data_IF_009177221750
#
_entry.id   IF_009177221750
#
_cell.length_a   1.000
_cell.length_b   1.000
_cell.length_c   1.000
_cell.angle_alpha   90.00
_cell.angle_beta   90.00
_cell.angle_gamma   90.00
#
_symmetry.space_group_name_H-M   'P 1'
#
loop_
_entity.id
_entity.type
_entity.pdbx_description
1 polymer ?
#
# COMPACT_ATOMS: atom_id res chain seq x y z
N UNK A 1 -7.57 -17.38 19.65
CA UNK A 1 -6.65 -17.33 20.38
C UNK A 1 -5.24 -17.02 20.42
N UNK A 2 -4.26 -16.13 20.52
CA UNK A 2 -2.76 -16.16 20.17
C UNK A 2 -2.19 -17.13 21.22
N UNK A 3 -1.21 -17.81 20.58
CA UNK A 3 -0.75 -19.25 21.70
C UNK A 3 0.12 -18.44 22.39
N UNK A 4 -0.14 -18.91 23.78
CA UNK A 4 0.88 -18.19 24.75
C UNK A 4 2.14 -18.46 25.28
N UNK A 5 2.57 -19.21 24.67
CA UNK A 5 4.16 -19.21 24.46
C UNK A 5 4.31 -18.37 23.17
N UNK A 6 4.16 -17.32 22.35
CA UNK A 6 4.10 -16.38 21.68
C UNK A 6 3.91 -14.98 22.38
N UNK A 7 2.91 -14.80 22.79
CA UNK A 7 2.57 -13.85 23.73
C UNK A 7 3.80 -13.87 24.88
N UNK A 8 4.30 -14.66 25.71
CA UNK A 8 5.52 -14.97 26.81
C UNK A 8 6.74 -14.09 25.62
N UNK A 9 7.19 -14.75 24.78
CA UNK A 9 8.42 -14.27 23.85
C UNK A 9 8.62 -12.96 23.76
N UNK A 10 7.41 -12.61 23.35
CA UNK A 10 7.08 -11.21 22.55
C UNK A 10 6.67 -10.12 23.96
N UNK A 11 6.69 -10.39 25.20
CA UNK A 11 6.61 -10.09 26.19
C UNK A 11 8.14 -9.68 26.91
N UNK A 12 8.81 -11.15 27.12
CA UNK A 12 10.40 -11.04 27.52
C UNK A 12 10.75 -10.31 26.50
N UNK A 13 10.56 -10.02 25.06
CA UNK A 13 11.70 -8.93 24.48
C UNK A 13 11.52 -7.47 24.37
N UNK A 14 10.15 -7.13 24.65
CA UNK A 14 9.71 -5.98 25.27
C UNK A 14 10.64 -5.39 26.64
N UNK A 15 10.54 -6.18 27.24
CA UNK A 15 11.16 -6.28 28.83
C UNK A 15 12.65 -5.75 28.63
N UNK A 16 13.45 -6.52 27.47
CA UNK A 16 14.85 -6.40 27.38
C UNK A 16 15.58 -4.99 26.49
N UNK A 17 14.10 -4.41 26.01
CA UNK A 17 14.44 -2.92 25.41
C UNK A 17 14.58 -1.88 26.10
N UNK A 18 15.04 -0.69 26.24
CA UNK A 18 15.25 0.43 27.05
C UNK A 18 13.98 1.74 26.72
N UNK A 19 13.62 1.55 24.78
CA UNK A 19 13.10 2.06 24.60
C UNK A 19 11.24 1.99 24.51
N UNK A 20 10.81 2.79 24.85
CA UNK A 20 9.21 2.23 24.77
C UNK A 20 8.95 2.51 23.28
N UNK A 21 7.84 1.63 22.39
CA UNK A 21 7.62 1.11 21.53
C UNK A 21 7.41 2.10 20.51
N UNK A 22 6.80 3.07 20.42
CA UNK A 22 6.96 4.56 20.05
C UNK A 22 8.29 4.67 19.13
N UNK A 23 9.42 5.08 20.51
CA UNK A 23 10.67 5.33 19.80
C UNK A 23 11.44 4.57 18.94
N UNK A 24 10.84 3.22 19.75
CA UNK A 24 11.90 2.50 18.31
C UNK A 24 11.38 1.83 16.93
N UNK A 25 10.21 2.61 16.75
CA UNK A 25 9.56 2.37 15.68
C UNK A 25 10.12 3.86 15.25
N UNK A 26 10.22 5.50 15.65
CA UNK A 26 10.37 6.08 14.81
C UNK A 26 11.99 6.19 14.40
N UNK A 27 13.08 5.53 15.04
CA UNK A 27 14.31 5.73 14.85
C UNK A 27 14.34 4.71 13.48
N UNK A 28 13.57 3.42 13.72
CA UNK A 28 13.77 2.44 12.62
C UNK A 28 13.23 3.06 11.30
N UNK A 29 11.65 3.87 11.52
CA UNK A 29 10.78 4.34 10.24
C UNK A 29 11.93 5.18 9.54
N UNK A 30 12.13 6.19 10.54
CA UNK A 30 13.48 7.53 10.42
C UNK A 30 14.76 6.83 9.95
N UNK A 31 15.07 5.96 10.04
CA UNK A 31 16.37 4.91 8.94
C UNK A 31 16.04 4.47 7.80
N UNK A 32 14.87 4.01 7.63
CA UNK A 32 14.47 3.61 6.77
C UNK A 32 14.24 4.16 5.52
N UNK A 33 13.71 5.19 5.51
CA UNK A 33 13.46 6.76 4.60
C UNK A 33 14.87 6.99 4.47
N UNK A 34 15.71 6.91 5.62
CA UNK A 34 17.46 7.60 4.73
C UNK A 34 17.98 6.57 3.58
N UNK A 35 17.98 5.15 4.37
CA UNK A 35 17.98 4.16 3.52
C UNK A 35 18.03 4.24 2.24
N UNK A 36 16.91 4.30 1.92
CA UNK A 36 15.67 4.70 1.13
C UNK A 36 15.94 5.39 0.06
N UNK A 37 15.86 7.18 0.46
CA UNK A 37 16.43 7.59 0.18
C UNK A 37 18.08 7.88 -0.57
N UNK A 38 18.54 7.46 0.02
CA UNK A 38 20.10 6.71 -0.40
C UNK A 38 19.70 6.05 -1.79
N UNK A 39 19.36 4.87 -1.44
CA UNK A 39 18.95 3.98 -2.29
C UNK A 39 18.65 4.59 -4.12
N UNK A 40 17.97 5.59 -3.56
CA UNK A 40 17.30 5.48 -5.22
C UNK A 40 18.16 7.18 -5.55
N UNK A 41 19.06 7.98 -4.74
CA UNK A 41 19.61 9.05 -5.08
C UNK A 41 21.24 8.15 -5.88
N UNK A 42 21.51 7.29 -5.41
CA UNK A 42 22.71 6.85 -5.90
C UNK A 42 22.54 5.95 -7.27
N UNK A 43 23.33 5.38 -7.97
CA UNK A 43 23.49 4.77 -9.24
C UNK A 43 23.19 3.48 -8.77
N UNK A 44 22.36 2.51 -9.69
CA UNK A 44 21.54 1.17 -9.52
C UNK A 44 23.08 0.14 -8.76
N UNK A 45 23.80 0.36 -9.17
CA UNK A 45 24.76 -0.87 -8.09
C UNK A 45 25.30 -0.96 -7.00
N UNK A 46 25.66 0.57 -6.74
CA UNK A 46 25.67 1.42 -5.46
C UNK A 46 24.16 1.25 -4.22
N UNK A 47 23.17 1.67 -4.77
CA UNK A 47 22.22 1.65 -4.02
C UNK A 47 21.71 0.44 -3.86
N UNK A 48 21.86 -0.36 -4.47
CA UNK A 48 21.61 -1.76 -4.46
C UNK A 48 22.03 -2.28 -2.93
N UNK A 49 23.69 -2.47 -3.20
CA UNK A 49 24.53 -2.50 -1.97
C UNK A 49 24.43 -1.27 -0.86
N UNK A 50 24.11 -0.38 -0.99
CA UNK A 50 23.62 0.39 0.15
C UNK A 50 22.51 -0.08 0.62
N UNK A 51 21.13 -0.66 0.03
CA UNK A 51 20.55 -0.79 0.62
C UNK A 51 20.12 -2.20 1.41
N UNK A 52 20.64 -3.23 0.99
CA UNK A 52 21.53 -4.27 1.30
C UNK A 52 22.25 -4.05 2.83
N UNK A 53 23.06 -3.20 2.79
CA UNK A 53 24.12 -3.44 3.85
C UNK A 53 23.38 -2.38 5.11
N UNK A 54 22.37 -1.72 4.54
CA UNK A 54 21.62 -0.59 5.27
C UNK A 54 20.74 -1.23 6.32
N UNK A 55 19.99 -2.24 5.38
CA UNK A 55 18.67 -2.94 6.39
C UNK A 55 19.28 -4.17 6.77
N UNK A 56 20.05 -5.04 6.39
CA UNK A 56 20.47 -6.14 7.18
C UNK A 56 21.46 -5.44 8.17
N UNK A 57 22.25 -4.45 8.04
CA UNK A 57 23.71 -4.63 9.32
C UNK A 57 23.04 -3.85 10.30
N UNK A 58 22.33 -2.50 9.61
CA UNK A 58 21.39 -1.69 10.85
C UNK A 58 20.30 -2.33 11.34
N UNK A 59 19.42 -3.34 10.64
CA UNK A 59 18.76 -4.63 11.13
C UNK A 59 19.47 -5.03 12.87
N UNK A 60 20.08 -5.71 11.94
CA UNK A 60 20.59 -7.09 13.27
C UNK A 60 21.13 -6.13 14.31
N UNK A 61 22.44 -5.60 13.79
CA UNK A 61 23.07 -4.89 14.64
C UNK A 61 22.25 -4.29 15.83
N UNK A 62 21.07 -3.34 15.65
CA UNK A 62 19.86 -2.79 16.32
C UNK A 62 19.33 -3.51 17.19
N UNK A 63 19.62 -5.03 16.99
CA UNK A 63 18.80 -6.23 17.85
C UNK A 63 19.73 -6.32 18.83
N UNK A 64 20.68 -6.94 18.58
CA UNK A 64 21.82 -7.23 18.81
C UNK A 64 22.17 -5.99 19.91
N UNK A 65 22.70 -4.86 20.04
CA UNK A 65 22.66 -3.79 20.61
C UNK A 65 21.21 -3.91 21.72
N UNK A 66 20.31 -4.59 21.49
CA UNK A 66 19.00 -4.15 22.44
C UNK A 66 18.53 -2.98 22.45
N UNK A 67 18.57 -2.28 21.03
CA UNK A 67 18.14 -0.79 21.22
C UNK A 67 16.62 -1.17 20.44
N UNK A 68 15.86 -2.22 19.71
CA UNK A 68 14.91 -2.20 19.28
C UNK A 68 14.61 -4.26 19.15
N UNK A 69 13.26 -4.05 19.84
CA UNK A 69 12.68 -5.59 19.84
C UNK A 69 13.03 -6.27 18.18
N UNK A 70 13.05 -7.30 18.47
CA UNK A 70 12.97 -8.35 17.26
C UNK A 70 11.39 -8.32 16.69
N UNK A 71 10.63 -8.21 17.52
CA UNK A 71 9.04 -8.23 17.14
C UNK A 71 8.53 -6.96 16.24
N UNK A 72 9.32 -5.80 16.62
CA UNK A 72 9.56 -4.61 16.32
C UNK A 72 9.96 -4.63 14.73
N UNK A 73 11.11 -4.67 14.77
CA UNK A 73 12.06 -4.78 13.29
C UNK A 73 10.94 -6.05 11.97
N UNK A 74 10.42 -6.83 12.56
CA UNK A 74 9.47 -7.33 11.69
C UNK A 74 8.87 -6.38 11.04
N UNK A 75 7.55 -6.04 11.76
CA UNK A 75 6.53 -5.02 11.66
C UNK A 75 7.02 -4.22 10.46
N UNK A 76 7.81 -3.45 11.49
CA UNK A 76 8.72 -2.30 10.60
C UNK A 76 9.09 -2.68 9.05
N UNK A 77 9.87 -3.87 8.93
CA UNK A 77 10.40 -4.27 7.36
C UNK A 77 9.16 -4.87 6.95
N UNK A 78 8.31 -4.92 7.84
CA UNK A 78 6.49 -5.89 6.42
C UNK A 78 6.15 -4.29 5.92
N UNK A 79 6.36 -3.79 6.94
CA UNK A 79 5.45 -2.43 6.40
C UNK A 79 6.75 -1.34 5.23
N UNK A 80 7.70 -1.69 5.36
CA UNK A 80 8.77 -0.90 4.69
C UNK A 80 8.83 -2.02 3.29
N UNK A 81 8.40 -3.47 3.18
CA UNK A 81 8.49 -3.93 2.14
C UNK A 81 6.61 -3.50 1.67
N UNK A 82 6.10 -3.35 1.92
CA UNK A 82 4.40 -3.44 1.89
C UNK A 82 4.35 -2.33 1.15
N UNK A 83 4.98 -0.81 1.46
CA UNK A 83 5.32 0.34 0.49
C UNK A 83 5.73 0.13 -0.81
N UNK A 84 6.31 -0.94 -1.11
CA UNK A 84 6.96 -1.08 -2.76
C UNK A 84 5.73 -1.30 -3.61
N UNK A 85 4.34 -2.33 -3.51
CA UNK A 85 3.36 -2.78 -3.65
C UNK A 85 2.71 -1.52 -4.43
N UNK A 86 2.96 -0.02 -3.92
CA UNK A 86 2.28 1.38 -4.39
C UNK A 86 2.72 1.55 -5.32
N UNK A 87 2.33 1.89 -6.52
CA UNK A 87 3.44 1.79 -8.24
C UNK A 87 3.48 3.50 -8.25
N UNK A 88 2.71 4.21 -7.82
CA UNK A 88 3.22 6.03 -7.47
C UNK A 88 3.97 6.20 -6.05
N UNK A 89 5.34 6.60 -6.30
CA UNK A 89 6.20 7.09 -5.50
C UNK A 89 5.54 8.30 -4.92
N UNK A 90 4.98 9.37 -5.23
CA UNK A 90 4.51 10.57 -4.42
C UNK A 90 3.32 9.84 -3.57
N UNK A 91 2.22 8.81 -3.82
CA UNK A 91 1.51 8.42 -3.07
C UNK A 91 2.35 7.65 -1.78
N UNK A 92 3.19 6.94 -1.99
CA UNK A 92 3.93 6.46 -1.17
C UNK A 92 4.62 7.20 -0.12
N UNK A 93 5.71 8.34 -0.33
CA UNK A 93 5.77 9.45 0.36
C UNK A 93 4.26 9.57 1.23
N UNK A 94 3.58 10.18 0.64
CA UNK A 94 2.32 11.01 1.13
C UNK A 94 1.57 9.94 2.33
N UNK A 95 1.88 8.67 2.15
CA UNK A 95 1.10 7.93 3.09
C UNK A 95 2.43 7.65 4.39
N UNK A 96 3.26 8.09 3.56
CA UNK A 96 4.59 7.70 5.04
C UNK A 96 4.14 8.60 6.21
N UNK A 97 4.29 9.87 4.87
CA UNK A 97 4.07 11.30 6.23
C UNK A 97 3.05 11.13 6.93
N UNK A 98 2.09 10.79 6.53
CA UNK A 98 0.50 10.81 7.37
C UNK A 98 0.80 9.77 8.38
N UNK A 99 1.58 8.24 8.21
CA UNK A 99 1.88 7.45 8.83
C UNK A 99 3.01 7.71 10.46
N UNK A 100 3.60 9.05 10.39
CA UNK A 100 4.34 9.46 11.31
C UNK A 100 3.44 10.42 11.77
N UNK A 101 2.10 10.86 11.51
CA UNK A 101 1.00 11.49 12.06
C UNK A 101 0.18 10.55 13.05
N UNK A 102 0.24 9.73 12.34
CA UNK A 102 -0.41 8.62 12.90
C UNK A 102 -0.10 7.64 14.49
N UNK A 103 1.06 7.42 13.67
CA UNK A 103 2.08 6.94 14.78
C UNK A 103 2.19 8.11 16.45
N UNK A 104 2.03 9.32 15.87
CA UNK A 104 2.29 10.17 17.13
C UNK A 104 0.93 10.64 17.71
N UNK A 105 -0.44 9.93 17.12
CA UNK A 105 -1.99 10.18 17.96
C UNK A 105 -1.70 8.56 18.53
N UNK A 106 -1.16 7.78 18.21
CA UNK A 106 -1.01 6.36 18.92
C UNK A 106 -0.35 6.27 20.16
N UNK A 107 0.95 7.46 20.01
CA UNK A 107 1.81 7.39 21.26
C UNK A 107 0.92 8.24 22.27
N UNK A 108 -0.04 9.50 21.93
CA UNK A 108 -0.66 10.34 23.17
C UNK A 108 -1.75 9.42 23.06
N UNK A 109 -2.79 9.03 22.32
CA UNK A 109 -3.96 8.33 23.07
C UNK A 109 -4.31 7.07 22.59
N UNK A 110 -3.45 6.22 22.23
CA UNK A 110 -3.42 4.96 22.07
C UNK A 110 -4.25 4.50 21.01
N UNK A 111 -4.70 3.56 21.00
CA UNK A 111 -5.64 2.90 19.76
C UNK A 111 -6.93 3.78 19.25
N UNK A 112 -7.07 4.79 20.22
CA UNK A 112 -8.30 5.90 20.22
C UNK A 112 -7.64 7.33 19.03
N UNK A 113 -6.61 7.10 19.09
CA UNK A 113 -5.82 8.34 18.70
C UNK A 113 -5.96 7.62 17.03
N UNK A 114 -5.52 6.09 17.18
CA UNK A 114 -5.49 5.85 15.25
C UNK A 114 -6.53 6.12 14.73
N UNK A 115 -7.92 5.25 15.46
CA UNK A 115 -9.36 5.68 14.62
C UNK A 115 -9.54 6.86 14.41
N UNK A 116 -9.24 7.73 15.41
CA UNK A 116 -9.69 9.41 15.31
C UNK A 116 -8.82 9.58 14.01
N UNK A 117 -7.79 9.59 14.12
CA UNK A 117 -6.80 9.81 12.76
C UNK A 117 -7.15 9.29 11.48
N UNK A 118 -7.69 7.89 11.08
CA UNK A 118 -8.32 7.04 9.96
C UNK A 118 -9.95 8.54 9.92
N UNK A 119 -10.27 8.62 10.70
CA UNK A 119 -11.43 9.33 10.43
C UNK A 119 -11.25 10.36 9.41
N UNK A 120 -10.29 11.13 10.70
CA UNK A 120 -10.26 12.87 10.10
C UNK A 120 -9.66 12.24 8.54
N UNK A 121 -8.60 11.39 8.34
CA UNK A 121 -7.98 10.95 7.02
C UNK A 121 -9.28 10.93 5.98
N UNK A 122 -10.04 10.12 6.06
CA UNK A 122 -11.43 9.71 5.08
C UNK A 122 -12.16 10.73 5.30
N UNK A 123 -12.47 11.70 6.09
CA UNK A 123 -13.42 12.79 6.24
C UNK A 123 -12.08 14.09 4.83
N UNK A 124 -11.29 13.89 4.76
CA UNK A 124 -10.51 14.70 4.19
C UNK A 124 -10.48 14.40 2.76
N UNK A 125 -10.08 13.26 2.52
CA UNK A 125 -10.14 12.07 1.01
C UNK A 125 -11.58 12.27 0.79
N UNK A 126 -12.75 12.38 1.61
CA UNK A 126 -14.07 12.62 0.68
C UNK A 126 -14.52 14.08 0.28
N UNK A 127 -13.66 14.71 1.00
CA UNK A 127 -13.78 16.67 0.75
C UNK A 127 -12.79 16.85 -0.95
N UNK A 128 -12.08 16.23 -1.11
CA UNK A 128 -11.56 16.96 -2.08
C UNK A 128 -11.88 16.14 -3.57
N UNK A 129 -11.75 17.28 -4.67
CA UNK A 129 -12.38 16.93 -5.71
C UNK A 129 -10.79 16.93 -6.85
N UNK A 130 -11.14 15.97 -7.94
CA UNK A 130 -9.93 16.06 -8.82
C UNK A 130 -10.47 16.29 -10.09
N UNK A 131 -10.69 17.68 -10.49
CA UNK A 131 -11.15 17.94 -11.88
C UNK A 131 -12.68 17.60 -12.25
N UNK A 132 -13.45 18.09 -11.09
CA UNK A 132 -15.00 17.97 -10.36
C UNK A 132 -15.64 17.13 -10.06
N UNK A 133 -14.59 15.50 -10.04
CA UNK A 133 -15.08 14.61 -9.53
C UNK A 133 -14.64 14.59 -8.11
N UNK A 134 -15.13 13.63 -7.32
CA UNK A 134 -15.19 13.57 -6.17
C UNK A 134 -13.93 12.19 -5.91
N UNK A 135 -12.86 12.49 -5.05
CA UNK A 135 -11.61 11.45 -5.28
C UNK A 135 -12.11 10.27 -4.80
N UNK A 136 -12.48 10.06 -3.71
CA UNK A 136 -13.41 8.80 -3.48
C UNK A 136 -14.31 8.14 -4.45
N UNK A 137 -14.54 8.47 -5.85
CA UNK A 137 -15.66 7.80 -6.17
C UNK A 137 -14.88 6.95 -7.08
N UNK A 138 -15.72 5.75 -6.65
CA UNK A 138 -16.97 4.85 -6.88
C UNK A 138 -17.66 4.93 -5.27
N UNK A 139 -16.97 4.75 -4.30
CA UNK A 139 -17.02 4.87 -3.10
C UNK A 139 -17.73 5.58 -2.37
N UNK A 140 -17.42 6.74 -2.42
CA UNK A 140 -18.34 8.13 -1.67
C UNK A 140 -18.12 8.90 -3.16
N UNK A 141 -19.28 9.09 -3.50
CA UNK A 141 -20.72 8.10 -4.03
C UNK A 141 -20.81 7.23 -3.99
N UNK A 142 -21.22 6.29 -3.30
CA UNK A 142 -21.68 5.16 -3.60
C UNK A 142 -22.39 4.64 -5.55
N UNK A 143 -21.95 4.38 -5.90
CA UNK A 143 -21.91 4.16 -7.18
C UNK A 143 -21.77 2.56 -7.83
N UNK A 144 -22.75 1.63 -7.61
CA UNK A 144 -22.85 0.41 -7.56
C UNK A 144 -22.12 -0.55 -8.74
N UNK A 145 -22.37 0.39 -10.42
CA UNK A 145 -22.03 0.74 -11.76
C UNK A 145 -20.65 0.85 -11.97
N UNK A 146 -20.00 1.12 -11.09
CA UNK A 146 -18.24 1.33 -11.17
C UNK A 146 -17.09 0.59 -10.12
N UNK A 147 -18.10 -0.01 -9.28
CA UNK A 147 -17.41 -0.65 -7.57
C UNK A 147 -16.57 -1.70 -8.56
N UNK A 148 -16.61 -2.28 -9.59
CA UNK A 148 -16.24 -3.47 -10.21
C UNK A 148 -14.82 -3.34 -10.80
N UNK A 149 -14.58 -1.97 -11.05
CA UNK A 149 -12.99 -1.72 -11.55
C UNK A 149 -12.07 -1.15 -10.30
N UNK A 150 -12.91 -1.08 -8.92
CA UNK A 150 -12.51 -0.39 -7.92
C UNK A 150 -11.74 -1.25 -6.93
N UNK A 151 -12.72 -2.63 -6.84
CA UNK A 151 -12.28 -3.65 -5.66
C UNK A 151 -11.71 -4.99 -6.63
N UNK A 152 -12.20 -5.02 -7.98
CA UNK A 152 -11.91 -6.24 -8.62
C UNK A 152 -11.87 -5.98 -10.48
N UNK A 153 -10.18 -5.62 -10.99
CA UNK A 153 -9.99 -5.46 -12.00
C UNK A 153 -10.67 -6.72 -13.08
N UNK A 154 -11.81 -5.94 -13.23
CA UNK A 154 -12.50 -6.62 -13.99
C UNK A 154 -11.94 -6.40 -16.16
N UNK A 155 -12.12 -7.38 -17.08
CA UNK A 155 -11.52 -7.34 -18.41
C UNK A 155 -12.28 -6.19 -18.82
N UNK A 156 -11.95 -5.14 -19.75
CA UNK A 156 -12.04 -3.90 -20.22
C UNK A 156 -12.84 -4.29 -21.34
N UNK A 157 -13.30 -5.08 -22.35
CA UNK A 157 -14.26 -5.60 -22.84
C UNK A 157 -16.04 -6.07 -22.02
N UNK A 158 -15.77 -6.26 -20.48
CA UNK A 158 -17.12 -6.16 -20.13
C UNK A 158 -17.41 -4.67 -19.54
N UNK A 159 -16.43 -3.78 -19.48
CA UNK A 159 -17.52 -2.32 -19.05
C UNK A 159 -17.72 -1.68 -20.25
N UNK A 160 -19.62 -1.80 -20.77
CA UNK A 160 -20.63 -1.58 -21.84
C UNK A 160 -20.43 0.06 -21.39
N UNK A 161 -20.93 0.58 -19.99
CA UNK A 161 -21.18 1.85 -19.20
C UNK A 161 -20.17 2.69 -18.96
N UNK A 162 -20.19 4.09 -19.35
CA UNK A 162 -19.85 4.94 -18.58
C UNK A 162 -19.70 5.37 -17.67
N UNK A 163 -18.76 6.05 -16.43
CA UNK A 163 -18.99 6.14 -15.36
C UNK A 163 -19.81 7.28 -15.50
N UNK A 164 -21.06 6.75 -14.14
CA UNK A 164 -22.24 7.65 -14.11
C UNK A 164 -21.78 9.44 -13.83
N UNK A 165 -20.68 9.69 -13.62
CA UNK A 165 -20.43 11.04 -12.83
C UNK A 165 -19.51 11.48 -14.37
N UNK A 166 -19.50 11.08 -14.92
CA UNK A 166 -18.51 11.83 -16.26
C UNK A 166 -19.21 12.34 -17.20
N UNK A 167 -20.56 11.51 -17.58
CA UNK A 167 -21.43 11.84 -18.44
C UNK A 167 -22.91 10.88 -18.68
N UNK A 168 -23.91 11.69 -18.32
CA UNK A 168 -25.41 11.14 -18.13
C UNK A 168 -26.04 10.82 -19.32
N UNK A 169 -25.82 11.84 -20.79
CA UNK A 169 -26.06 11.69 -21.74
C UNK A 169 -25.98 10.17 -22.39
N UNK A 170 -25.00 10.22 -23.13
CA UNK A 170 -24.08 9.36 -23.67
C UNK A 170 -23.74 8.02 -23.03
N UNK A 171 -24.17 7.35 -22.32
CA UNK A 171 -24.18 6.17 -21.33
C UNK A 171 -23.35 5.12 -22.15
N UNK A 172 -23.40 4.59 -23.11
CA UNK A 172 -22.78 3.70 -23.97
C UNK A 172 -20.89 4.00 -24.05
N UNK A 173 -20.14 3.41 -23.62
CA UNK A 173 -18.79 3.51 -23.82
C UNK A 173 -18.69 3.00 -24.86
N UNK A 174 -18.72 1.37 -25.36
CA UNK A 174 -18.58 0.20 -26.09
C UNK A 174 -19.56 -0.46 -26.71
N UNK A 175 -19.40 -0.27 -28.20
CA UNK A 175 -20.84 -2.08 -28.61
C UNK A 175 -20.50 -2.90 -27.88
N UNK A 176 -21.66 -3.30 -27.91
CA UNK A 176 -21.73 -5.26 -27.58
C UNK A 176 -20.91 -6.38 -28.49
N UNK A 177 -20.51 -7.19 -28.07
CA UNK A 177 -19.46 -8.03 -28.65
C UNK A 177 -18.17 -7.56 -28.53
N UNK A 178 -17.45 -6.58 -27.78
CA UNK A 178 -15.65 -6.60 -27.76
C UNK A 178 -15.29 -7.81 -27.01
N UNK A 179 -15.59 -8.88 -26.70
CA UNK A 179 -14.68 -10.24 -26.11
C UNK A 179 -13.77 -10.53 -27.52
N UNK A 180 -12.57 -10.65 -27.56
CA UNK A 180 -11.62 -11.56 -28.45
C UNK A 180 -12.29 -12.74 -28.66
N UNK A 181 -12.02 -12.54 -30.07
CA UNK A 181 -12.45 -14.36 -30.89
C UNK A 181 -11.18 -14.18 -31.64
N UNK A 182 -10.75 -16.14 -31.03
CA UNK A 182 -10.47 -16.77 -32.19
C UNK A 182 -9.74 -16.02 -33.42
N UNK A 183 -9.05 -16.07 -34.05
CA UNK A 183 -8.33 -15.69 -35.57
C UNK A 183 -9.65 -16.56 -36.47
N UNK A 184 -9.60 -16.32 -37.82
CA UNK A 184 -10.47 -16.92 -38.37
C UNK A 184 -9.46 -18.18 -39.01
N UNK A 185 -10.24 -19.51 -39.08
CA UNK A 185 -9.18 -20.16 -39.46
C UNK A 185 -8.79 -19.70 -41.16
N UNK A 186 -7.45 -20.08 -41.72
CA UNK A 186 -6.92 -19.93 -42.70
C UNK A 186 -7.45 -20.94 -43.73
N UNK A 187 -7.44 -20.77 -45.11
CA UNK A 187 -7.94 -21.41 -45.72
C UNK A 187 -7.17 -22.70 -45.70
N UNK A 188 -6.24 -22.96 -45.46
CA UNK A 188 -5.12 -24.07 -45.39
C UNK A 188 -5.55 -25.00 -44.27
N UNK A 189 -5.84 -24.53 -42.84
CA UNK A 189 -6.72 -24.78 -41.93
C UNK A 189 -7.91 -25.61 -42.40
N UNK A 190 -8.62 -25.39 -42.93
CA UNK A 190 -9.81 -26.01 -43.98
C UNK A 190 -10.18 -26.96 -44.72
N UNK A 191 -8.93 -27.29 -45.29
CA UNK A 191 -8.69 -27.82 -46.17
C UNK A 191 -8.00 -29.39 -45.82
N UNK A 192 -7.58 -29.34 -44.81
CA UNK A 192 -6.65 -29.97 -43.69
C UNK A 192 -7.55 -30.97 -42.89
N UNK A 193 -9.25 -29.90 -42.49
CA UNK A 193 -10.03 -30.55 -41.73
C UNK A 193 -11.36 -31.59 -42.57
N UNK A 194 -11.08 -31.87 -43.94
CA UNK A 194 -12.14 -32.44 -44.85
C UNK A 194 -11.33 -33.57 -45.72
#
# INVERSE_FOLDING_TARGET
MIPTQLVIAIAAQREAVPFPAFVEALIMEVTFEILREAGIRLPRAVGQAVSIVGALVIGEVAIDAGFVSSAMVIVVSLTAIASFATPAFAIAISARLIRFGLMFLAAMFGFYGIIMGLLIMILHLCSLRSFGMPYMSPLAPFISTNVGDTLFRIPTWMYRERPRLINQKNIIRQSGDQKPQPPAPTRQEKEDES
#
